data_IF_573294990873
#
_entry.id   IF_573294990873
#
_cell.length_a   1.000
_cell.length_b   1.000
_cell.length_c   1.000
_cell.angle_alpha   90.00
_cell.angle_beta   90.00
_cell.angle_gamma   90.00
#
_symmetry.space_group_name_H-M   'P 1'
#
loop_
_entity.id
_entity.type
_entity.pdbx_description
1 polymer ?
#
# COMPACT_ATOMS: atom_id res chain seq x y z
N UNK A 1 82.75 -31.30 53.30
CA UNK A 1 83.86 -31.20 54.37
C UNK A 1 83.85 -30.54 55.28
N UNK A 2 84.50 -31.58 56.15
CA UNK A 2 84.26 -31.66 58.24
C UNK A 2 83.27 -32.47 58.29
N UNK A 3 83.75 -34.27 58.19
CA UNK A 3 83.93 -34.72 59.81
C UNK A 3 83.06 -34.20 61.21
N UNK A 4 82.72 -35.42 62.23
CA UNK A 4 83.11 -35.43 63.51
C UNK A 4 81.46 -35.48 64.26
N UNK A 5 81.16 -36.82 64.57
CA UNK A 5 80.67 -37.23 65.83
C UNK A 5 81.65 -37.00 66.24
N UNK A 6 81.41 -36.94 68.42
CA UNK A 6 81.08 -38.21 68.61
C UNK A 6 79.81 -38.19 70.03
N UNK A 7 79.39 -39.47 70.19
CA UNK A 7 79.56 -40.03 71.29
C UNK A 7 78.86 -39.25 72.64
N UNK A 8 78.02 -39.73 73.95
CA UNK A 8 77.72 -41.06 73.60
C UNK A 8 76.76 -40.94 75.73
N UNK A 9 75.94 -41.70 75.62
CA UNK A 9 75.53 -42.52 77.25
C UNK A 9 75.37 -41.61 78.40
N UNK A 10 74.06 -41.94 78.77
CA UNK A 10 73.56 -42.30 79.74
C UNK A 10 72.48 -43.07 80.65
N UNK A 11 72.07 -44.28 80.25
CA UNK A 11 70.73 -44.82 80.73
C UNK A 11 70.24 -44.32 81.51
N UNK A 12 68.98 -44.51 81.49
CA UNK A 12 67.86 -45.36 81.71
C UNK A 12 67.64 -45.22 83.56
N UNK A 13 66.77 -44.02 83.49
CA UNK A 13 66.18 -43.76 84.77
C UNK A 13 64.44 -43.59 84.34
N UNK A 14 63.72 -44.12 84.91
CA UNK A 14 62.33 -43.21 84.65
C UNK A 14 61.39 -43.89 83.69
N UNK A 15 61.22 -45.41 83.69
CA UNK A 15 60.91 -45.94 82.87
C UNK A 15 59.31 -46.00 84.01
N UNK A 16 59.23 -45.16 84.77
CA UNK A 16 58.29 -45.16 85.83
C UNK A 16 57.24 -44.43 85.78
N UNK A 17 57.43 -43.28 84.81
CA UNK A 17 56.45 -42.11 84.51
C UNK A 17 55.56 -42.49 83.42
N UNK A 18 55.20 -43.25 82.51
CA UNK A 18 54.43 -44.06 81.81
C UNK A 18 52.95 -44.86 81.74
N UNK A 19 52.92 -45.51 82.93
CA UNK A 19 51.89 -46.17 83.31
C UNK A 19 51.13 -45.77 84.53
N UNK A 20 51.56 -44.53 84.78
CA UNK A 20 50.60 -43.84 86.42
C UNK A 20 49.56 -42.35 85.45
N UNK A 21 49.69 -42.15 84.49
CA UNK A 21 49.10 -41.37 84.00
C UNK A 21 47.57 -42.06 82.90
N UNK A 22 47.32 -43.11 82.96
CA UNK A 22 46.68 -44.16 82.09
C UNK A 22 45.39 -45.21 83.04
N UNK A 23 45.46 -44.30 84.03
CA UNK A 23 44.08 -45.03 84.85
C UNK A 23 43.47 -44.15 85.58
N UNK A 24 43.47 -42.82 85.70
CA UNK A 24 43.07 -41.62 86.53
C UNK A 24 41.96 -40.64 85.86
N UNK A 25 41.53 -41.01 84.06
CA UNK A 25 40.60 -40.84 83.83
C UNK A 25 39.34 -41.65 82.53
N UNK A 26 39.20 -42.71 83.67
CA UNK A 26 38.29 -43.42 82.90
C UNK A 26 37.35 -44.10 84.40
N UNK A 27 37.35 -43.13 85.20
CA UNK A 27 35.73 -43.61 86.29
C UNK A 27 35.32 -41.89 87.03
N UNK A 28 34.86 -41.06 85.93
CA UNK A 28 33.52 -40.37 86.21
C UNK A 28 32.85 -40.51 84.83
N UNK A 29 32.71 -41.75 84.80
CA UNK A 29 30.97 -42.03 83.89
C UNK A 29 29.89 -41.86 84.51
N UNK A 30 29.32 -40.62 85.28
CA UNK A 30 27.46 -40.91 85.81
C UNK A 30 27.17 -39.46 85.74
N UNK A 31 26.74 -38.79 84.78
CA UNK A 31 25.90 -38.01 84.61
C UNK A 31 25.45 -37.34 83.34
N UNK A 32 24.90 -38.59 82.63
CA UNK A 32 24.06 -38.14 81.22
C UNK A 32 23.30 -36.82 81.51
N UNK A 33 22.65 -35.69 81.12
CA UNK A 33 21.93 -34.73 81.80
C UNK A 33 19.83 -35.46 80.94
N UNK A 34 19.08 -36.39 81.41
CA UNK A 34 17.67 -36.74 81.44
C UNK A 34 17.19 -35.16 80.36
N UNK A 35 16.81 -35.69 79.26
CA UNK A 35 16.54 -34.06 78.71
C UNK A 35 15.02 -34.47 79.39
N UNK A 36 14.15 -33.47 79.51
CA UNK A 36 12.98 -33.36 79.70
C UNK A 36 11.94 -33.82 78.61
N UNK A 37 11.32 -35.13 79.04
CA UNK A 37 10.33 -35.46 77.60
C UNK A 37 9.21 -34.64 76.88
N UNK A 38 9.35 -34.00 75.86
CA UNK A 38 8.69 -33.27 75.18
C UNK A 38 7.51 -33.07 75.75
N UNK A 39 6.88 -32.13 76.20
CA UNK A 39 5.66 -32.11 76.13
C UNK A 39 4.56 -32.08 74.54
N UNK A 40 4.35 -33.24 74.42
CA UNK A 40 3.44 -33.61 72.93
C UNK A 40 2.57 -32.26 71.99
N UNK A 41 1.70 -31.52 73.03
CA UNK A 41 1.21 -30.31 72.76
C UNK A 41 2.04 -29.01 72.25
N UNK A 42 2.78 -28.94 73.11
CA UNK A 42 3.96 -27.61 72.83
C UNK A 42 4.74 -28.10 71.23
N UNK A 43 5.12 -29.68 71.56
CA UNK A 43 5.61 -30.09 69.90
C UNK A 43 4.57 -29.89 68.50
N UNK A 44 3.39 -30.50 69.14
CA UNK A 44 2.99 -29.80 67.79
C UNK A 44 2.10 -28.40 67.60
N UNK A 45 2.23 -27.82 68.43
CA UNK A 45 2.05 -26.21 68.38
C UNK A 45 3.29 -25.59 67.67
N UNK A 46 4.32 -25.63 68.13
CA UNK A 46 5.84 -25.32 67.52
C UNK A 46 6.02 -25.68 66.16
N UNK A 47 5.52 -27.49 65.55
CA UNK A 47 5.28 -27.86 64.57
C UNK A 47 4.58 -27.30 63.74
N UNK A 48 3.26 -26.64 64.49
CA UNK A 48 2.29 -26.09 63.68
C UNK A 48 2.78 -24.43 63.28
N UNK A 49 3.22 -24.22 64.20
CA UNK A 49 3.68 -22.61 64.11
C UNK A 49 4.97 -22.58 62.82
N UNK A 50 5.85 -23.63 62.97
CA UNK A 50 6.93 -23.57 62.10
C UNK A 50 6.90 -24.01 60.83
N UNK A 51 5.41 -25.07 60.26
CA UNK A 51 4.94 -25.22 59.35
C UNK A 51 4.35 -23.73 58.73
N UNK A 52 3.69 -23.46 59.51
CA UNK A 52 3.01 -22.00 59.61
C UNK A 52 3.95 -20.91 58.80
N UNK A 53 5.36 -20.69 59.44
CA UNK A 53 5.89 -20.09 59.04
C UNK A 53 7.14 -20.37 57.61
N UNK A 54 6.71 -21.51 57.56
CA UNK A 54 7.72 -22.02 55.99
C UNK A 54 6.41 -22.06 55.46
N UNK A 55 5.08 -22.37 55.37
CA UNK A 55 3.85 -22.51 54.70
C UNK A 55 4.09 -20.65 53.94
N UNK A 56 4.23 -19.61 54.76
CA UNK A 56 4.46 -18.12 54.49
C UNK A 56 5.53 -17.53 54.10
N UNK A 57 6.58 -18.51 54.28
CA UNK A 57 7.92 -18.42 53.34
C UNK A 57 8.01 -18.53 52.20
N UNK A 58 7.48 -20.24 52.16
CA UNK A 58 7.45 -20.58 50.35
C UNK A 58 5.91 -19.77 49.75
N UNK A 59 5.31 -19.25 50.29
CA UNK A 59 3.81 -17.84 49.64
C UNK A 59 4.64 -16.92 49.49
N UNK A 60 5.95 -16.83 50.35
CA UNK A 60 6.40 -15.22 49.78
C UNK A 60 6.96 -15.46 48.90
N UNK A 61 7.93 -16.65 48.86
CA UNK A 61 8.88 -16.92 47.90
C UNK A 61 8.06 -17.31 46.25
N UNK A 62 7.27 -18.15 46.69
CA UNK A 62 6.25 -17.85 45.21
C UNK A 62 5.57 -16.62 44.35
N UNK A 63 5.32 -15.88 45.35
CA UNK A 63 4.92 -14.44 45.21
C UNK A 63 5.72 -13.70 44.44
N UNK A 64 6.89 -13.66 45.15
CA UNK A 64 8.25 -13.15 44.73
C UNK A 64 8.98 -13.56 43.76
N UNK A 65 8.30 -14.42 43.02
CA UNK A 65 9.04 -15.27 41.42
C UNK A 65 7.96 -15.54 40.54
N UNK A 66 6.85 -14.57 40.80
CA UNK A 66 5.17 -15.21 39.83
C UNK A 66 5.15 -16.38 39.65
N UNK A 67 5.70 -17.44 40.50
CA UNK A 67 4.94 -18.62 39.92
C UNK A 67 3.79 -18.97 40.11
N UNK A 68 2.75 -20.31 39.80
CA UNK A 68 1.97 -20.78 40.19
C UNK A 68 1.11 -20.73 41.53
N UNK A 69 0.43 -19.58 42.51
CA UNK A 69 -0.81 -19.06 41.46
C UNK A 69 -0.36 -17.64 41.69
N UNK A 70 0.55 -17.27 41.45
CA UNK A 70 0.67 -15.51 41.54
C UNK A 70 0.76 -15.30 39.85
N UNK A 71 0.43 -15.75 38.79
CA UNK A 71 1.02 -15.34 37.39
C UNK A 71 0.07 -14.30 37.31
N UNK A 72 0.72 -12.77 36.93
CA UNK A 72 0.19 -11.85 36.20
C UNK A 72 -0.22 -12.13 34.88
N UNK A 73 -1.39 -11.70 34.87
CA UNK A 73 -2.04 -12.22 32.99
C UNK A 73 -1.97 -10.63 32.32
N UNK A 74 -0.77 -9.88 32.76
CA UNK A 74 -0.38 -8.65 32.24
C UNK A 74 0.73 -9.12 31.99
N UNK A 75 1.28 -8.79 30.00
CA UNK A 75 2.18 -8.78 29.61
C UNK A 75 2.90 -7.52 29.07
N UNK A 76 3.66 -7.03 29.91
CA UNK A 76 4.36 -5.86 29.40
C UNK A 76 5.70 -5.97 28.26
N UNK A 77 5.82 -4.87 27.76
CA UNK A 77 6.88 -4.60 26.99
C UNK A 77 7.46 -3.09 26.88
N UNK A 78 8.35 -2.96 26.87
CA UNK A 78 9.43 -1.35 26.70
C UNK A 78 10.02 -1.39 25.53
N UNK A 79 9.43 -2.19 24.64
CA UNK A 79 9.85 -2.19 22.70
C UNK A 79 8.58 -1.48 22.38
N UNK A 80 8.25 -0.99 22.24
CA UNK A 80 6.91 -0.22 21.57
C UNK A 80 7.20 1.40 21.47
N UNK A 81 6.81 2.01 20.30
CA UNK A 81 7.02 3.31 19.64
C UNK A 81 5.26 3.69 19.10
N UNK A 82 5.04 4.84 19.73
CA UNK A 82 3.83 5.34 18.61
C UNK A 82 4.35 5.46 17.48
N UNK A 83 3.27 4.66 16.03
CA UNK A 83 3.51 4.90 14.86
C UNK A 83 2.20 6.08 14.09
N UNK A 84 2.21 6.34 13.14
CA UNK A 84 1.62 7.09 12.50
C UNK A 84 1.74 6.89 10.77
N UNK A 85 0.35 6.87 10.07
CA UNK A 85 0.82 6.82 8.59
C UNK A 85 1.74 8.03 7.68
N UNK A 86 2.87 7.85 8.28
CA UNK A 86 3.77 9.11 7.18
C UNK A 86 3.71 9.27 6.36
N UNK A 87 2.78 10.00 5.66
CA UNK A 87 3.44 9.80 4.23
C UNK A 87 3.98 11.14 3.60
N UNK A 88 4.83 10.76 2.73
CA UNK A 88 6.03 11.91 1.97
C UNK A 88 5.57 12.19 0.52
N UNK A 89 5.39 13.81 0.88
CA UNK A 89 4.71 14.61 -0.41
C UNK A 89 5.97 15.07 -1.00
N UNK A 90 5.70 14.88 -2.76
CA UNK A 90 7.25 15.14 -3.64
C UNK A 90 6.47 15.62 -4.65
N UNK A 91 7.54 15.95 -5.75
CA UNK A 91 6.64 16.43 -6.99
C UNK A 91 6.88 15.17 -8.05
N UNK A 92 5.17 15.95 -8.84
CA UNK A 92 6.16 14.94 -10.18
C UNK A 92 6.64 15.80 -11.26
N UNK A 93 6.45 16.70 -11.51
CA UNK A 93 7.40 17.71 -12.39
C UNK A 93 8.68 18.37 -12.20
N UNK A 94 8.95 18.46 -12.55
CA UNK A 94 10.57 19.45 -12.35
C UNK A 94 9.80 21.08 -12.63
N UNK A 95 10.93 22.08 -11.51
CA UNK A 95 10.48 23.53 -12.20
C UNK A 95 10.98 23.93 -10.72
N UNK A 96 11.29 25.40 -10.94
CA UNK A 96 11.33 26.20 -9.92
C UNK A 96 10.16 26.34 -9.49
N UNK A 97 10.08 26.43 -7.87
CA UNK A 97 9.45 26.75 -6.39
C UNK A 97 9.49 28.25 -6.92
N UNK A 98 8.18 28.99 -7.35
CA UNK A 98 7.28 29.86 -6.91
C UNK A 98 7.36 30.70 -5.54
N UNK A 99 6.29 29.63 -5.17
CA UNK A 99 6.21 29.63 -3.53
C UNK A 99 5.91 28.58 -2.72
N UNK A 100 5.66 29.12 -1.32
CA UNK A 100 6.02 28.05 -0.53
C UNK A 100 4.52 28.59 0.33
N UNK A 101 3.47 27.79 0.72
CA UNK A 101 2.49 28.69 1.90
C UNK A 101 2.16 28.10 2.64
N UNK A 102 3.40 26.96 3.29
CA UNK A 102 3.33 26.32 4.58
C UNK A 102 4.47 26.76 4.95
N UNK A 103 4.46 26.63 6.35
CA UNK A 103 5.52 26.49 7.74
C UNK A 103 5.65 25.27 8.11
N UNK A 104 7.13 24.93 8.50
CA UNK A 104 7.51 23.76 9.34
C UNK A 104 6.64 23.26 10.58
N UNK A 105 6.12 22.04 10.30
CA UNK A 105 4.97 21.72 11.89
C UNK A 105 3.50 22.40 11.62
N UNK A 106 3.66 23.28 10.70
CA UNK A 106 2.02 23.56 10.53
C UNK A 106 0.94 22.59 10.16
N UNK A 107 -0.09 22.52 11.31
CA UNK A 107 -1.52 22.09 10.71
C UNK A 107 -2.24 22.33 9.40
N UNK A 108 -2.44 21.44 8.45
CA UNK A 108 -3.18 21.62 6.83
C UNK A 108 -4.38 20.62 7.01
N UNK A 109 -5.57 20.85 6.22
CA UNK A 109 -6.41 20.39 5.48
C UNK A 109 -6.10 19.70 4.33
N UNK A 110 -7.05 18.64 4.09
CA UNK A 110 -6.79 18.16 2.76
C UNK A 110 -7.44 19.30 1.83
N UNK A 111 -6.29 18.98 0.66
CA UNK A 111 -6.36 20.31 -0.57
C UNK A 111 -5.63 21.64 -0.31
N UNK A 112 -5.20 21.90 1.06
CA UNK A 112 -4.54 22.93 1.42
C UNK A 112 -3.39 23.00 -0.07
N UNK A 113 -3.11 24.23 -0.81
CA UNK A 113 -1.93 24.51 -1.59
C UNK A 113 -0.37 24.51 -0.04
N UNK A 114 0.29 23.66 -0.51
CA UNK A 114 1.40 23.31 -0.01
C UNK A 114 3.00 24.13 -0.92
N UNK A 115 2.51 24.14 -1.78
CA UNK A 115 3.89 24.53 -2.18
C UNK A 115 3.07 25.04 -4.02
N UNK A 116 3.69 25.65 -4.26
CA UNK A 116 3.61 26.19 -6.52
C UNK A 116 4.65 26.19 -6.62
N UNK A 117 4.85 25.18 -7.79
CA UNK A 117 5.55 25.34 -9.13
C UNK A 117 5.37 26.30 -9.89
N UNK A 118 6.54 27.01 -11.08
CA UNK A 118 6.46 27.62 -11.75
C UNK A 118 5.15 27.40 -12.90
N UNK A 119 4.23 27.35 -13.00
CA UNK A 119 2.97 27.26 -14.28
C UNK A 119 3.41 27.65 -15.53
N UNK A 120 4.16 28.97 -15.86
CA UNK A 120 4.15 29.61 -16.82
C UNK A 120 4.51 28.57 -18.18
N UNK A 121 5.52 28.04 -17.82
CA UNK A 121 5.47 26.65 -19.33
C UNK A 121 4.39 25.83 -19.32
N UNK A 122 3.47 25.43 -18.26
CA UNK A 122 2.70 24.19 -17.71
C UNK A 122 1.22 25.06 -18.58
N UNK A 123 0.87 26.38 -18.10
CA UNK A 123 -0.22 26.82 -18.88
C UNK A 123 -0.10 27.11 -20.29
N UNK A 124 1.08 27.53 -21.20
CA UNK A 124 1.62 27.86 -22.07
C UNK A 124 1.28 26.46 -22.70
N UNK A 125 1.30 24.90 -22.39
CA UNK A 125 1.50 23.77 -23.00
C UNK A 125 -0.14 23.76 -23.05
N UNK A 126 -0.60 23.87 -22.23
CA UNK A 126 -2.11 23.76 -22.07
C UNK A 126 -3.11 24.23 -23.16
N UNK A 127 -2.60 25.43 -23.14
CA UNK A 127 -3.18 26.85 -24.13
C UNK A 127 -2.81 26.55 -25.58
N UNK A 128 -1.43 25.43 -25.59
CA UNK A 128 -1.37 25.21 -26.80
C UNK A 128 -1.86 23.77 -26.96
N UNK A 129 -2.32 22.94 -26.48
CA UNK A 129 -3.02 21.57 -26.46
C UNK A 129 -4.58 21.95 -26.68
N UNK A 130 -5.04 23.02 -26.28
CA UNK A 130 -6.46 23.42 -26.71
C UNK A 130 -6.70 24.57 -27.87
N UNK A 131 -5.62 25.28 -28.50
CA UNK A 131 -5.91 25.46 -30.04
C UNK A 131 -5.67 24.77 -30.73
N UNK A 132 -4.84 23.71 -30.38
CA UNK A 132 -4.83 22.25 -31.61
C UNK A 132 -6.02 21.47 -31.81
N UNK A 133 -6.65 21.25 -30.72
CA UNK A 133 -8.25 21.00 -30.77
C UNK A 133 -8.77 21.73 -31.24
N UNK A 134 -8.80 22.57 -31.17
CA UNK A 134 -9.83 23.81 -31.49
C UNK A 134 -9.21 23.40 -33.27
N UNK A 135 -8.31 23.38 -33.80
CA UNK A 135 -7.99 23.41 -35.16
C UNK A 135 -8.50 22.26 -35.29
N UNK A 136 -8.60 21.03 -34.51
CA UNK A 136 -9.47 19.73 -35.12
C UNK A 136 -10.74 19.80 -35.25
N UNK A 137 -11.39 20.54 -34.57
CA UNK A 137 -12.66 20.52 -34.52
C UNK A 137 -13.41 21.21 -35.87
N UNK A 138 -12.48 22.27 -36.04
CA UNK A 138 -12.48 23.07 -37.27
C UNK A 138 -12.60 22.38 -38.17
N UNK A 139 -11.47 21.67 -38.32
CA UNK A 139 -11.40 20.77 -39.76
C UNK A 139 -12.42 19.34 -39.87
N UNK A 140 -12.80 19.50 -39.06
CA UNK A 140 -13.86 17.98 -38.66
C UNK A 140 -15.68 18.76 -39.35
N UNK A 141 -15.36 20.02 -38.76
CA UNK A 141 -16.65 20.80 -39.26
C UNK A 141 -16.59 20.79 -40.36
N UNK A 142 -15.51 21.36 -40.80
CA UNK A 142 -15.17 21.79 -42.55
C UNK A 142 -15.48 20.22 -43.74
N UNK A 143 -15.45 19.12 -42.85
CA UNK A 143 -15.89 17.94 -43.80
C UNK A 143 -17.55 18.10 -43.93
N UNK A 144 -18.62 18.36 -43.03
CA UNK A 144 -19.55 18.38 -43.62
C UNK A 144 -20.07 19.07 -44.75
N UNK A 145 -19.01 20.41 -44.74
CA UNK A 145 -18.90 21.06 -46.26
C UNK A 145 -18.79 20.28 -47.49
N UNK A 146 -17.57 19.32 -47.05
CA UNK A 146 -17.13 18.53 -47.98
C UNK A 146 -18.20 17.36 -48.51
N UNK A 147 -18.36 16.67 -47.55
CA UNK A 147 -19.85 15.79 -47.58
C UNK A 147 -21.15 16.56 -48.68
N UNK A 148 -21.28 17.53 -48.30
CA UNK A 148 -22.39 18.03 -48.76
C UNK A 148 -22.21 18.42 -50.37
N UNK A 149 -20.99 18.82 -50.51
CA UNK A 149 -20.47 19.06 -51.93
C UNK A 149 -20.12 18.03 -52.61
N UNK A 150 -19.93 16.41 -51.92
CA UNK A 150 -20.32 15.44 -52.60
C UNK A 150 -21.13 14.58 -53.22
N UNK A 151 -22.25 14.67 -52.30
CA UNK A 151 -23.99 14.76 -52.13
C UNK A 151 -24.17 15.11 -53.65
N UNK A 152 -24.36 16.53 -53.73
CA UNK A 152 -24.30 17.34 -54.54
C UNK A 152 -23.93 16.91 -56.33
N UNK A 153 -22.79 16.78 -55.88
CA UNK A 153 -21.90 16.18 -57.55
C UNK A 153 -22.70 14.59 -57.56
N UNK A 154 -23.01 13.73 -56.75
CA UNK A 154 -23.68 12.52 -56.88
C UNK A 154 -25.24 13.07 -57.74
N UNK A 155 -26.17 13.86 -56.86
CA UNK A 155 -27.33 14.29 -57.26
C UNK A 155 -26.84 15.37 -58.99
N UNK A 156 -26.08 15.66 -59.68
CA UNK A 156 -25.46 16.25 -60.94
C UNK A 156 -25.75 15.33 -61.38
N UNK A 157 -24.88 13.83 -62.02
CA UNK A 157 -24.46 12.93 -62.18
C UNK A 157 -25.56 12.16 -62.58
N UNK A 158 -26.26 12.05 -61.40
CA UNK A 158 -27.61 11.37 -61.28
C UNK A 158 -28.87 11.84 -62.50
N UNK A 159 -28.38 13.05 -62.44
CA UNK A 159 -29.67 14.06 -63.21
C UNK A 159 -28.84 14.06 -65.12
N UNK A 160 -27.59 13.77 -64.64
CA UNK A 160 -27.15 13.57 -66.47
C UNK A 160 -26.99 12.33 -67.08
N UNK A 161 -27.22 11.18 -65.93
CA UNK A 161 -27.45 9.74 -66.58
C UNK A 161 -28.87 9.62 -66.80
N UNK A 162 -29.88 10.67 -66.13
CA UNK A 162 -31.51 10.45 -66.65
C UNK A 162 -31.91 11.42 -67.93
N UNK A 163 -30.91 12.20 -68.26
CA UNK A 163 -30.98 12.69 -69.33
C UNK A 163 -30.25 12.28 -70.83
N UNK A 164 -29.56 10.97 -70.13
CA UNK A 164 -28.76 10.25 -71.88
C UNK A 164 -29.55 9.36 -71.62
N UNK A 165 -30.26 8.89 -70.54
CA UNK A 165 -30.93 7.56 -70.27
C UNK A 165 -32.59 7.94 -71.03
N UNK A 166 -32.75 9.49 -71.14
CA UNK A 166 -33.84 9.90 -72.20
C UNK A 166 -33.42 9.51 -73.22
N UNK A 167 -32.54 10.54 -73.24
CA UNK A 167 -32.20 10.64 -75.45
C UNK A 167 -31.93 9.27 -75.61
N UNK A 168 -31.57 8.35 -74.96
CA UNK A 168 -31.61 6.84 -75.24
C UNK A 168 -32.52 5.99 -75.69
N UNK A 169 -33.35 6.48 -75.13
CA UNK A 169 -35.41 5.62 -74.92
C UNK A 169 -35.61 5.80 -76.07
N UNK A 170 -35.49 7.91 -76.34
CA UNK A 170 -35.51 8.33 -77.59
C UNK A 170 -35.15 7.60 -79.06
N UNK A 171 -33.98 7.50 -79.15
CA UNK A 171 -33.20 6.56 -79.96
C UNK A 171 -33.67 5.35 -80.57
N UNK A 172 -34.05 4.71 -79.16
CA UNK A 172 -34.73 3.28 -79.39
C UNK A 172 -35.87 3.51 -80.27
N UNK A 173 -36.76 4.31 -79.52
CA UNK A 173 -38.15 4.49 -79.99
C UNK A 173 -38.14 4.83 -81.44
N UNK A 174 -36.70 5.63 -82.20
CA UNK A 174 -36.90 6.31 -83.62
C UNK A 174 -36.84 5.40 -84.41
N UNK A 175 -35.34 4.16 -83.47
CA UNK A 175 -34.58 3.15 -84.34
C UNK A 175 -36.03 2.27 -85.00
N UNK A 176 -36.94 1.73 -83.69
CA UNK A 176 -37.84 0.93 -84.03
C UNK A 176 -39.05 1.31 -85.29
N UNK A 177 -39.30 2.79 -84.87
CA UNK A 177 -39.94 3.69 -86.18
C UNK A 177 -39.73 3.48 -87.68
N UNK A 178 -38.13 3.54 -87.68
CA UNK A 178 -37.51 3.33 -88.57
C UNK A 178 -37.47 1.94 -89.28
N UNK A 179 -37.26 0.93 -88.23
CA UNK A 179 -37.51 -0.38 -89.07
C UNK A 179 -38.96 -0.83 -89.10
N UNK A 180 -39.55 -0.45 -89.05
CA UNK A 180 -41.03 -0.74 -89.26
C UNK A 180 -41.04 -0.20 -90.80
N UNK A 181 -40.41 1.18 -91.21
CA UNK A 181 -40.87 1.80 -91.97
C UNK A 181 -40.33 1.51 -93.48
N UNK A 182 -38.73 0.88 -93.11
CA UNK A 182 -37.95 0.18 -93.84
C UNK A 182 -38.44 -1.14 -94.48
N UNK A 183 -39.13 -2.35 -93.32
CA UNK A 183 -40.15 -3.00 -93.79
C UNK A 183 -41.17 -2.69 -94.95
N UNK A 184 -41.33 -1.63 -94.30
CA UNK A 184 -42.69 -1.61 -96.01
C UNK A 184 -41.57 -1.07 -97.37
N UNK A 185 -40.72 -1.01 -97.01
CA UNK A 185 -40.05 -0.09 -98.27
C UNK A 185 -40.00 0.92 -98.68
N UNK A 186 -40.61 1.50 -97.54
CA UNK A 186 -40.67 3.28 -97.55
C UNK A 186 -39.87 3.98 -96.99
N UNK A 187 -38.56 3.59 -96.72
CA UNK A 187 -37.26 4.07 -96.17
C UNK A 187 -35.30 3.71 -96.50
N UNK A 188 -34.85 4.38 -97.16
CA UNK A 188 -33.52 3.97 -97.25
C UNK A 188 -32.23 3.44 -96.36
N UNK A 189 -31.65 2.09 -97.09
CA UNK A 189 -30.88 1.75 -96.03
C UNK A 189 -30.06 2.62 -95.38
N UNK A 190 -29.63 3.43 -95.55
CA UNK A 190 -28.89 4.75 -95.42
C UNK A 190 -29.39 5.36 -94.09
N UNK A 191 -30.69 6.02 -93.92
CA UNK A 191 -31.05 6.32 -92.99
C UNK A 191 -31.70 5.06 -92.07
N UNK A 192 -31.66 4.02 -92.38
CA UNK A 192 -31.68 2.67 -91.20
C UNK A 192 -30.51 2.35 -90.53
N UNK A 193 -29.39 2.95 -91.35
CA UNK A 193 -27.94 2.40 -90.97
C UNK A 193 -27.86 4.16 -90.03
N UNK A 194 -27.87 5.03 -90.11
CA UNK A 194 -28.14 6.53 -89.64
C UNK A 194 -28.28 6.38 -87.92
N UNK A 195 -29.79 5.84 -87.65
CA UNK A 195 -30.76 5.60 -86.49
C UNK A 195 -30.01 4.63 -85.75
N UNK A 196 -29.71 3.09 -86.25
CA UNK A 196 -28.48 2.43 -85.76
C UNK A 196 -27.21 2.72 -84.72
N UNK A 197 -26.83 3.87 -85.62
CA UNK A 197 -25.16 4.66 -85.05
C UNK A 197 -25.83 5.54 -84.40
N UNK A 198 -27.02 5.99 -84.39
CA UNK A 198 -27.30 6.92 -83.43
C UNK A 198 -27.97 6.75 -81.80
N UNK A 199 -28.33 4.83 -82.12
CA UNK A 199 -28.68 4.06 -80.87
C UNK A 199 -27.50 3.75 -80.23
N UNK A 200 -26.43 3.27 -80.86
CA UNK A 200 -25.12 3.21 -80.40
C UNK A 200 -24.16 3.79 -79.59
N UNK A 201 -24.38 5.07 -80.40
CA UNK A 201 -23.91 6.51 -79.73
C UNK A 201 -24.68 7.05 -78.21
N UNK A 202 -25.79 7.03 -78.55
CA UNK A 202 -26.66 7.14 -77.04
C UNK A 202 -26.47 5.95 -76.11
N UNK A 203 -26.34 4.77 -76.13
CA UNK A 203 -26.08 3.51 -75.55
C UNK A 203 -24.50 3.63 -75.09
N UNK A 204 -23.71 4.56 -75.73
CA UNK A 204 -22.55 4.75 -75.17
C UNK A 204 -22.20 6.07 -73.85
N UNK A 205 -23.07 6.63 -74.11
CA UNK A 205 -23.35 7.83 -73.62
C UNK A 205 -24.00 7.48 -71.98
N UNK A 206 -24.66 6.39 -72.15
CA UNK A 206 -25.52 6.15 -71.14
C UNK A 206 -24.11 5.16 -70.11
N UNK A 207 -23.75 4.19 -70.87
CA UNK A 207 -22.46 3.74 -70.01
C UNK A 207 -21.43 4.70 -69.61
N UNK A 208 -21.12 5.57 -70.06
CA UNK A 208 -20.54 6.85 -69.52
C UNK A 208 -20.80 7.59 -68.25
N UNK A 209 -22.39 8.07 -68.65
CA UNK A 209 -23.03 8.43 -67.84
C UNK A 209 -22.64 7.49 -66.45
N UNK A 210 -23.30 6.61 -66.33
CA UNK A 210 -23.44 5.54 -65.43
C UNK A 210 -22.21 5.28 -64.45
N UNK A 211 -20.71 5.29 -65.46
CA UNK A 211 -19.50 5.11 -64.86
C UNK A 211 -19.34 6.39 -64.22
N UNK A 212 -19.76 7.99 -64.69
CA UNK A 212 -19.31 9.21 -63.86
C UNK A 212 -20.24 9.20 -62.72
N UNK A 213 -21.50 8.52 -62.55
CA UNK A 213 -22.40 8.58 -61.53
C UNK A 213 -21.56 7.70 -60.15
N UNK A 214 -21.24 6.31 -60.88
CA UNK A 214 -20.34 5.29 -59.79
C UNK A 214 -19.20 6.10 -59.56
N UNK A 215 -18.03 6.47 -60.09
CA UNK A 215 -17.03 7.73 -59.48
C UNK A 215 -17.68 8.69 -58.31
N UNK A 216 -18.58 9.41 -58.79
CA UNK A 216 -19.06 10.53 -57.93
C UNK A 216 -19.63 9.55 -56.32
N UNK A 217 -20.22 8.67 -56.33
CA UNK A 217 -20.58 7.55 -55.48
C UNK A 217 -19.41 7.17 -54.67
N UNK A 218 -18.07 6.71 -55.04
CA UNK A 218 -17.10 6.75 -54.66
C UNK A 218 -16.35 7.52 -53.47
N UNK A 219 -16.64 8.35 -54.28
CA UNK A 219 -15.63 9.77 -53.84
C UNK A 219 -16.81 10.47 -52.29
N UNK A 220 -17.72 10.21 -52.65
CA UNK A 220 -19.09 10.54 -51.34
C UNK A 220 -18.42 9.37 -50.03
N UNK A 221 -18.45 7.97 -50.53
CA UNK A 221 -17.85 7.04 -49.53
C UNK A 221 -16.31 7.43 -49.19
N UNK A 222 -15.27 7.96 -50.27
CA UNK A 222 -14.38 8.03 -49.57
C UNK A 222 -13.98 9.24 -48.81
N UNK A 223 -15.26 10.29 -48.49
CA UNK A 223 -15.51 11.54 -47.74
C UNK A 223 -15.86 10.47 -46.24
N UNK A 224 -16.45 9.93 -46.39
CA UNK A 224 -17.47 9.35 -45.44
C UNK A 224 -16.33 8.58 -44.20
N UNK A 225 -15.03 8.25 -44.95
CA UNK A 225 -13.98 7.08 -44.81
C UNK A 225 -13.09 8.52 -43.91
N UNK A 226 -13.06 9.11 -44.50
CA UNK A 226 -12.11 10.55 -44.41
C UNK A 226 -12.57 11.13 -42.67
N UNK A 227 -13.97 11.07 -42.45
CA UNK A 227 -14.67 11.19 -41.03
C UNK A 227 -13.83 10.73 -40.02
N UNK A 228 -14.07 9.76 -40.21
CA UNK A 228 -13.28 8.44 -39.02
C UNK A 228 -12.17 9.01 -38.30
N UNK A 229 -11.17 9.47 -39.50
CA UNK A 229 -9.67 9.91 -38.98
C UNK A 229 -10.03 11.23 -38.79
N UNK A 230 -10.34 12.47 -38.94
CA UNK A 230 -10.51 13.44 -38.42
C UNK A 230 -11.16 13.52 -37.19
N UNK A 231 -12.64 12.61 -36.60
CA UNK A 231 -12.84 12.15 -35.56
C UNK A 231 -11.93 11.80 -34.42
N UNK A 232 -11.02 10.31 -35.07
CA UNK A 232 -9.84 10.09 -34.37
C UNK A 232 -8.76 11.73 -33.96
N UNK A 233 -8.13 11.73 -35.06
CA UNK A 233 -7.70 13.44 -34.66
C UNK A 233 -8.29 14.07 -33.39
N UNK A 234 -9.35 14.27 -33.57
CA UNK A 234 -10.30 15.17 -32.62
C UNK A 234 -9.65 14.64 -31.04
N UNK A 235 -9.96 12.99 -30.70
CA UNK A 235 -9.94 12.41 -29.86
C UNK A 235 -8.45 12.29 -29.34
N UNK A 236 -7.37 12.30 -30.34
CA UNK A 236 -6.16 12.29 -29.99
C UNK A 236 -5.75 14.02 -29.29
N UNK A 237 -6.11 14.91 -30.25
CA UNK A 237 -5.71 16.23 -29.44
C UNK A 237 -6.68 16.23 -27.83
N UNK A 238 -8.11 15.87 -27.90
CA UNK A 238 -8.72 16.01 -26.68
C UNK A 238 -7.80 15.01 -25.76
N UNK A 239 -7.00 13.95 -25.86
CA UNK A 239 -6.16 13.55 -24.84
C UNK A 239 -5.10 14.25 -24.56
N UNK A 240 -4.15 15.24 -25.67
CA UNK A 240 -3.12 15.74 -25.66
C UNK A 240 -3.66 16.70 -24.47
N UNK A 241 -4.65 17.58 -24.48
CA UNK A 241 -5.41 18.31 -23.69
C UNK A 241 -5.71 18.39 -22.44
N UNK A 242 -6.12 16.67 -21.96
CA UNK A 242 -6.30 16.30 -21.07
C UNK A 242 -4.61 16.01 -20.43
N UNK A 243 -3.93 15.64 -20.87
CA UNK A 243 -2.00 15.75 -20.27
C UNK A 243 -2.00 16.47 -19.70
N UNK A 244 -1.82 17.44 -20.86
CA UNK A 244 -1.34 19.14 -20.49
C UNK A 244 -1.85 19.60 -19.05
N UNK A 245 -3.59 19.92 -19.29
CA UNK A 245 -4.20 19.79 -17.80
C UNK A 245 -3.97 18.85 -16.48
N UNK A 246 -3.66 18.24 -16.31
CA UNK A 246 -3.18 17.14 -15.37
C UNK A 246 -1.48 17.61 -15.18
N UNK A 247 -0.71 18.13 -15.98
CA UNK A 247 0.52 18.62 -15.73
C UNK A 247 0.39 20.18 -14.97
N UNK A 248 -0.60 20.63 -16.03
CA UNK A 248 -0.14 22.21 -15.08
C UNK A 248 -1.37 21.86 -13.69
N UNK A 249 -2.10 20.86 -13.35
CA UNK A 249 -2.89 20.97 -11.92
C UNK A 249 -1.98 20.44 -11.12
N UNK A 250 -0.80 19.61 -11.64
CA UNK A 250 0.69 19.11 -10.99
C UNK A 250 1.50 20.13 -10.51
N UNK A 251 1.53 21.55 -11.22
CA UNK A 251 1.97 22.18 -10.51
C UNK A 251 1.58 22.79 -8.90
N UNK A 252 0.55 22.36 -8.82
CA UNK A 252 -0.30 23.02 -7.62
C UNK A 252 0.23 21.73 -6.50
N UNK A 253 0.95 21.20 -5.65
CA UNK A 253 1.16 20.46 -4.85
C UNK A 253 -0.10 20.47 -3.32
N UNK A 254 -0.50 20.04 -3.36
CA UNK A 254 -1.77 19.90 -2.06
C UNK A 254 -1.80 19.12 -1.40
N UNK A 255 -2.18 19.28 -0.13
CA UNK A 255 -2.17 18.39 0.99
C UNK A 255 -3.16 17.36 0.28
N UNK A 256 -2.88 15.72 0.43
CA UNK A 256 -3.88 14.91 0.10
C UNK A 256 -4.76 14.69 1.26
N UNK A 257 -4.47 15.07 3.08
CA UNK A 257 -5.51 14.20 3.64
C UNK A 257 -5.14 15.53 5.03
N UNK A 258 -6.06 15.36 5.79
CA UNK A 258 -5.67 16.56 6.87
C UNK A 258 -4.63 15.45 8.03
N UNK A 259 -3.60 16.53 8.14
CA UNK A 259 -2.86 16.36 9.24
C UNK A 259 -1.92 17.60 9.66
N UNK A 260 -0.68 17.01 10.12
CA UNK A 260 0.44 18.05 10.46
C UNK A 260 1.92 17.64 9.59
N UNK A 261 2.17 18.70 9.05
CA UNK A 261 3.71 18.93 8.38
C UNK A 261 4.64 18.62 9.02
N UNK A 262 5.87 17.81 8.74
CA UNK A 262 7.29 17.47 9.17
C UNK A 262 7.80 18.98 8.81
N UNK A 263 9.05 18.99 9.15
CA UNK A 263 9.97 19.74 8.07
C UNK A 263 9.94 20.12 6.70
N UNK A 264 10.10 21.20 6.06
CA UNK A 264 9.96 21.44 5.20
C UNK A 264 11.04 21.75 4.31
N UNK A 265 11.44 20.61 3.20
CA UNK A 265 13.22 20.74 2.61
C UNK A 265 13.21 21.78 1.80
N UNK A 266 12.05 22.01 0.98
CA UNK A 266 11.75 23.19 -0.29
C UNK A 266 11.46 24.44 0.33
N UNK A 267 12.96 25.38 -0.93
CA UNK A 267 12.44 26.96 -0.45
C UNK A 267 12.01 27.09 -1.59
N UNK A 268 10.91 28.93 -1.64
CA UNK A 268 10.79 29.20 -2.57
C UNK A 268 12.37 30.01 -3.77
N UNK A 269 12.47 29.79 -5.30
CA UNK A 269 13.39 30.15 -6.08
C UNK A 269 14.27 28.51 -5.66
N UNK A 270 14.17 27.24 -4.95
CA UNK A 270 15.04 26.39 -5.33
C UNK A 270 14.12 25.54 -6.33
N UNK A 271 14.81 24.82 -7.44
CA UNK A 271 14.80 23.95 -8.33
C UNK A 271 14.28 22.62 -7.91
N UNK A 272 13.19 21.93 -8.58
CA UNK A 272 12.90 20.69 -7.85
C UNK A 272 12.90 19.68 -9.23
N UNK A 273 13.65 18.36 -8.93
CA UNK A 273 13.32 17.07 -9.92
C UNK A 273 12.19 16.63 -9.38
N UNK A 274 11.64 15.68 -10.32
CA UNK A 274 10.58 15.00 -10.35
C UNK A 274 10.74 13.95 -9.55
N UNK A 275 9.95 13.15 -8.45
CA UNK A 275 10.21 12.42 -7.50
C UNK A 275 10.74 12.93 -6.19
N UNK A 276 11.11 14.27 -6.14
CA UNK A 276 11.88 15.26 -5.09
C UNK A 276 10.98 15.03 -4.00
N UNK A 277 11.49 14.93 -2.95
CA UNK A 277 10.92 14.55 -1.27
C UNK A 277 10.72 16.35 -0.42
N UNK A 278 9.76 16.66 -0.69
CA UNK A 278 8.93 18.23 0.02
C UNK A 278 9.62 18.55 1.47
N UNK A 279 8.26 17.43 1.62
CA UNK A 279 8.07 17.36 3.41
C UNK A 279 7.10 15.95 3.60
N UNK A 280 7.43 15.76 4.81
CA UNK A 280 6.59 14.39 5.47
C UNK A 280 5.12 15.43 5.62
N UNK A 281 3.93 14.52 5.55
CA UNK A 281 2.61 14.57 6.19
C UNK A 281 1.93 13.14 6.96
N UNK A 282 1.85 13.81 8.61
CA UNK A 282 1.44 12.73 9.41
C UNK A 282 0.22 13.30 9.30
N UNK A 283 -0.33 12.10 9.58
CA UNK A 283 -2.31 12.23 9.30
C UNK A 283 -2.30 12.10 11.05
N UNK A 284 -3.49 12.40 11.97
CA UNK A 284 -4.19 12.24 13.09
C UNK A 284 -4.12 11.01 13.34
N UNK A 285 -4.29 10.11 12.71
CA UNK A 285 -4.41 8.61 12.91
C UNK A 285 -3.27 7.83 13.28
N UNK A 286 -2.91 7.98 14.87
CA UNK A 286 -1.88 7.17 15.56
C UNK A 286 -1.92 5.73 15.74
N UNK A 287 -0.95 5.00 15.81
CA UNK A 287 -0.95 3.59 16.35
C UNK A 287 0.16 3.04 17.28
N UNK A 288 -0.18 1.97 18.45
CA UNK A 288 1.43 1.94 18.89
C UNK A 288 1.35 0.57 18.20
N UNK A 289 3.01 0.04 18.01
CA UNK A 289 3.09 -1.02 17.80
C UNK A 289 4.10 -1.21 19.29
N UNK A 290 3.96 -2.59 19.85
CA UNK A 290 4.25 -3.26 20.95
C UNK A 290 5.58 -4.14 20.30
N UNK A 291 6.16 -4.24 20.13
CA UNK A 291 6.91 -5.55 19.73
C UNK A 291 7.07 -6.47 21.06
N UNK A 292 6.67 -7.41 21.04
CA UNK A 292 6.25 -8.84 22.38
C UNK A 292 7.48 -9.76 21.64
N UNK A 293 8.29 -10.42 22.93
CA UNK A 293 8.90 -11.39 22.51
C UNK A 293 7.74 -12.53 22.42
N UNK A 294 8.27 -13.44 21.40
CA UNK A 294 7.75 -14.84 21.33
C UNK A 294 7.37 -15.35 22.16
N UNK A 295 8.06 -15.15 23.85
CA UNK A 295 7.72 -16.21 24.97
C UNK A 295 6.65 -15.73 25.25
N UNK A 296 6.58 -14.46 24.74
CA UNK A 296 4.93 -13.86 26.00
C UNK A 296 3.97 -13.70 24.99
N UNK A 297 3.60 -13.89 23.94
CA UNK A 297 2.68 -14.17 22.69
C UNK A 297 2.03 -15.25 23.38
N UNK A 298 2.03 -16.30 24.08
CA UNK A 298 0.95 -17.41 24.68
C UNK A 298 -0.58 -17.03 24.80
N UNK A 299 -0.36 -16.02 25.41
CA UNK A 299 -2.16 -15.23 25.81
C UNK A 299 -2.15 -14.20 25.21
N UNK A 300 -1.78 -13.78 24.32
CA UNK A 300 -2.07 -12.15 23.36
C UNK A 300 -3.35 -12.49 22.41
N UNK A 301 -4.13 -11.87 22.08
CA UNK A 301 -5.28 -12.20 21.42
C UNK A 301 -6.25 -10.75 21.30
N UNK A 302 -6.53 -10.75 19.37
CA UNK A 302 -6.90 -9.39 19.03
C UNK A 302 -8.05 -9.08 20.17
N UNK A 303 -8.12 -7.91 20.23
CA UNK A 303 -9.47 -7.44 20.85
C UNK A 303 -9.21 -6.82 22.41
N UNK A 304 -7.92 -7.71 23.09
CA UNK A 304 -7.51 -7.59 24.07
C UNK A 304 -7.24 -6.03 24.71
N UNK A 305 -7.60 -5.61 25.68
CA UNK A 305 -7.16 -4.48 26.16
C UNK A 305 -5.50 -4.07 26.41
N UNK A 306 -5.50 -3.06 26.00
CA UNK A 306 -4.05 -2.00 26.41
C UNK A 306 -3.94 -0.55 26.97
N UNK A 307 -2.96 -0.84 28.13
CA UNK A 307 -2.54 0.23 28.84
C UNK A 307 -1.13 0.71 28.31
N UNK A 308 -0.69 1.92 27.57
CA UNK A 308 0.37 2.02 27.62
C UNK A 308 0.75 3.31 28.22
N UNK A 309 2.11 3.59 28.80
CA UNK A 309 2.53 4.88 29.26
C UNK A 309 3.65 5.54 28.52
N UNK A 310 3.62 6.59 28.32
CA UNK A 310 4.53 7.53 27.39
C UNK A 310 5.32 8.53 27.94
N UNK A 311 6.70 7.87 27.59
CA UNK A 311 7.92 8.64 28.15
C UNK A 311 7.80 10.28 28.14
N UNK A 312 7.44 10.31 27.32
CA UNK A 312 7.43 11.68 26.84
C UNK A 312 6.11 12.61 27.28
N UNK A 313 5.47 11.81 27.61
CA UNK A 313 4.25 12.74 29.03
C UNK A 313 4.42 12.74 30.05
N UNK A 314 5.31 12.27 30.60
CA UNK A 314 5.52 12.48 32.31
C UNK A 314 5.12 11.05 32.49
N UNK A 315 5.36 9.58 31.66
CA UNK A 315 4.32 8.84 32.29
C UNK A 315 2.94 8.75 31.83
N UNK A 316 2.64 9.55 31.63
CA UNK A 316 0.88 9.65 30.79
C UNK A 316 0.08 8.22 30.41
N UNK A 317 -0.82 7.73 31.21
CA UNK A 317 -1.14 6.56 31.12
C UNK A 317 -2.28 6.93 29.92
N UNK A 318 -2.03 6.13 28.83
CA UNK A 318 -3.46 6.01 28.08
C UNK A 318 -3.82 4.44 27.50
N UNK A 319 -4.71 4.49 26.99
CA UNK A 319 -5.98 3.41 26.83
C UNK A 319 -6.09 2.92 25.72
N UNK A 320 -6.01 1.86 24.71
CA UNK A 320 -5.99 1.37 23.81
C UNK A 320 -6.36 -0.37 23.65
N UNK A 321 -6.37 -0.94 22.20
CA UNK A 321 -6.81 -2.24 21.87
C UNK A 321 -6.12 -2.72 21.34
N UNK A 322 -5.69 -4.13 21.11
CA UNK A 322 -5.00 -4.66 20.31
C UNK A 322 -6.02 -5.01 18.83
N UNK A 323 -5.40 -4.32 17.86
CA UNK A 323 -6.03 -4.40 16.97
C UNK A 323 -6.08 -5.36 16.29
N UNK A 324 -4.43 -5.56 15.92
CA UNK A 324 -3.70 -7.05 15.07
C UNK A 324 -2.57 -7.33 15.14
N UNK A 325 -2.01 -8.48 15.40
CA UNK A 325 -1.02 -9.18 15.12
C UNK A 325 -0.34 -9.22 14.12
N UNK A 326 1.19 -9.19 13.73
CA UNK A 326 1.76 -9.66 12.88
C UNK A 326 1.94 -10.86 12.42
N UNK A 327 1.85 -11.16 11.34
CA UNK A 327 1.79 -12.81 10.80
C UNK A 327 3.37 -13.53 10.79
N UNK A 328 4.25 -12.71 11.03
CA UNK A 328 5.82 -12.97 10.75
C UNK A 328 6.80 -11.81 12.02
N UNK A 329 7.55 -12.27 12.33
CA UNK A 329 8.72 -11.64 13.09
C UNK A 329 9.27 -10.43 12.86
N UNK A 330 9.77 -9.73 13.34
CA UNK A 330 10.26 -8.46 12.84
C UNK A 330 11.47 -8.80 11.99
N UNK A 331 11.77 -10.13 12.30
CA UNK A 331 13.73 -10.26 11.06
C UNK A 331 13.37 -10.28 9.77
N UNK A 332 12.00 -11.28 9.70
CA UNK A 332 11.31 -11.82 8.10
C UNK A 332 11.21 -11.03 7.62
N UNK A 333 10.56 -9.63 8.31
CA UNK A 333 10.07 -8.41 7.04
C UNK A 333 12.02 -7.79 7.07
N UNK A 334 12.84 -7.94 7.45
CA UNK A 334 14.17 -6.79 7.65
C UNK A 334 15.14 -6.94 5.82
N UNK A 335 15.04 -5.99 5.34
CA UNK A 335 15.94 -6.03 4.19
C UNK A 335 17.03 -6.35 4.28
N UNK A 336 17.97 -6.72 5.51
CA UNK A 336 19.28 -7.43 5.85
C UNK A 336 18.70 -8.76 6.94
N UNK A 337 18.50 -9.47 6.47
CA UNK A 337 18.32 -11.17 7.73
C UNK A 337 19.15 -11.16 8.27
N UNK A 338 19.29 -11.23 9.89
CA UNK A 338 20.26 -11.83 10.83
C UNK A 338 20.90 -13.31 10.38
N UNK A 339 21.27 -13.79 8.86
CA UNK A 339 21.31 -14.95 9.00
C UNK A 339 22.81 -15.28 9.45
N UNK A 340 23.35 -16.38 10.29
CA UNK A 340 24.15 -16.77 10.89
C UNK A 340 25.19 -17.13 9.78
N UNK A 341 25.95 -17.03 9.19
CA UNK A 341 27.23 -17.14 7.95
C UNK A 341 28.29 -18.69 8.61
N UNK A 342 27.99 -18.91 9.75
CA UNK A 342 29.06 -19.80 10.29
C UNK A 342 28.69 -21.46 10.92
N UNK A 343 27.38 -21.08 10.61
CA UNK A 343 26.83 -22.86 11.25
C UNK A 343 26.74 -23.25 12.76
N UNK A 344 26.85 -22.24 13.69
CA UNK A 344 26.51 -22.57 14.54
C UNK A 344 25.16 -21.81 14.69
N UNK A 345 24.00 -22.15 14.98
CA UNK A 345 22.96 -21.53 15.36
C UNK A 345 22.65 -21.37 16.90
N UNK A 346 22.45 -19.86 17.03
CA UNK A 346 21.94 -19.81 18.48
C UNK A 346 20.77 -19.01 18.60
N UNK A 347 19.76 -19.45 19.16
CA UNK A 347 18.62 -19.31 19.85
C UNK A 347 18.39 -17.76 19.79
N UNK A 348 18.21 -17.11 19.28
CA UNK A 348 17.92 -15.54 19.68
C UNK A 348 16.34 -15.06 20.01
N UNK A 349 16.06 -14.36 20.82
CA UNK A 349 14.90 -14.15 21.19
C UNK A 349 14.07 -13.54 20.17
N UNK A 350 13.05 -13.57 18.99
CA UNK A 350 12.14 -13.32 17.99
C UNK A 350 11.31 -12.12 18.67
N UNK A 351 10.88 -11.29 18.16
CA UNK A 351 9.77 -10.28 18.63
C UNK A 351 8.69 -10.20 17.33
N UNK A 352 7.66 -10.38 17.87
CA UNK A 352 6.24 -9.96 16.58
C UNK A 352 5.57 -8.96 17.39
N UNK A 353 5.37 -8.05 16.49
CA UNK A 353 5.35 -7.12 16.45
C UNK A 353 3.47 -7.26 16.76
N UNK A 354 3.17 -6.13 17.65
CA UNK A 354 1.69 -6.06 17.91
C UNK A 354 0.79 -4.70 17.68
N UNK A 355 0.28 -4.31 17.33
CA UNK A 355 -0.51 -3.28 17.11
C UNK A 355 -1.35 -2.73 17.67
N UNK A 356 -1.56 -1.81 17.99
CA UNK A 356 -2.28 -1.19 19.91
C UNK A 356 -3.20 -0.40 18.84
N UNK A 357 -4.54 -0.24 18.91
CA UNK A 357 -5.19 1.18 18.65
C UNK A 357 -5.62 1.95 19.63
N UNK A 358 -5.45 3.37 19.54
CA UNK A 358 -5.48 4.24 20.82
C UNK A 358 -7.02 4.44 21.02
N UNK A 359 -7.86 4.31 22.33
CA UNK A 359 -8.81 4.86 22.27
C UNK A 359 -8.78 6.51 21.95
N UNK A 360 -10.46 6.50 21.77
CA UNK A 360 -10.81 8.27 21.54
C UNK A 360 -10.94 8.97 22.45
N UNK A 361 -11.05 10.51 22.66
CA UNK A 361 -11.45 10.70 23.67
C UNK A 361 -10.19 11.06 24.79
N UNK A 362 -9.09 10.63 24.61
CA UNK A 362 -8.26 10.92 25.68
C UNK A 362 -7.28 12.35 26.04
N UNK A 363 -7.63 13.20 26.69
CA UNK A 363 -6.97 14.07 26.83
C UNK A 363 -5.75 14.64 26.32
N UNK A 364 -4.97 13.72 26.59
CA UNK A 364 -3.47 13.40 26.46
C UNK A 364 -2.89 13.26 25.02
N UNK A 365 -3.96 12.24 24.37
CA UNK A 365 -3.29 11.78 23.02
C UNK A 365 -3.51 12.82 21.71
N UNK A 366 -3.83 13.63 21.95
CA UNK A 366 -3.30 14.85 20.64
C UNK A 366 -1.85 15.36 20.88
N UNK A 367 -1.04 14.90 21.60
CA UNK A 367 0.31 15.63 21.99
C UNK A 367 1.20 14.18 21.19
N UNK A 368 0.59 12.87 21.23
CA UNK A 368 1.51 11.86 20.33
C UNK A 368 1.95 12.05 19.52
N UNK A 369 2.70 12.04 19.13
CA UNK A 369 3.69 11.86 17.86
C UNK A 369 4.56 10.49 16.86
N UNK A 370 4.53 9.79 16.36
CA UNK A 370 5.12 9.17 15.34
C UNK A 370 6.79 8.92 15.78
N UNK A 371 7.13 7.92 16.72
CA UNK A 371 8.22 7.93 17.00
C UNK A 371 8.50 8.18 18.72
N UNK A 372 7.83 8.55 19.25
CA UNK A 372 7.78 8.29 20.84
C UNK A 372 8.25 6.73 21.15
N UNK A 373 8.54 6.91 22.57
CA UNK A 373 8.78 5.56 22.95
C UNK A 373 7.72 5.47 24.16
N UNK A 374 7.39 4.04 23.81
CA UNK A 374 5.89 3.74 25.24
C UNK A 374 5.82 2.60 26.00
N UNK A 375 5.97 2.32 26.93
CA UNK A 375 6.11 0.82 27.67
C UNK A 375 4.27 0.71 27.59
N UNK A 376 4.41 -0.43 26.97
CA UNK A 376 2.78 -1.06 26.76
C UNK A 376 2.86 -2.38 27.82
N UNK A 377 1.41 -2.24 28.76
CA UNK A 377 0.95 -3.36 29.13
C UNK A 377 -0.80 -4.07 28.29
N UNK A 378 -0.48 -5.32 28.19
CA UNK A 378 -1.55 -5.68 27.79
C UNK A 378 -2.22 -6.65 28.63
N UNK A 379 -3.38 -6.34 28.83
CA UNK A 379 -4.37 -7.55 29.88
C UNK A 379 -4.66 -8.87 29.08
N UNK A 380 -4.01 -9.81 29.53
CA UNK A 380 -4.18 -11.12 28.56
C UNK A 380 -5.47 -12.49 30.09
N UNK A 381 -5.68 -11.42 30.67
CA UNK A 381 -6.91 -12.09 31.74
C UNK A 381 -8.20 -12.51 30.58
N UNK A 382 -8.54 -10.97 30.03
CA UNK A 382 -9.85 -11.42 28.84
C UNK A 382 -9.74 -12.65 28.03
N UNK A 383 -10.04 -13.50 27.99
CA UNK A 383 -10.56 -14.81 26.90
C UNK A 383 -11.76 -14.25 26.09
N UNK A 384 -11.10 -13.87 24.91
CA UNK A 384 -11.90 -13.42 24.05
C UNK A 384 -12.74 -14.59 23.59
N UNK A 385 -13.68 -14.73 23.43
CA UNK A 385 -14.54 -16.32 22.59
C UNK A 385 -14.31 -16.00 21.28
N UNK A 386 -13.82 -16.64 20.45
CA UNK A 386 -13.63 -16.67 19.24
C UNK A 386 -14.91 -17.24 18.06
N UNK A 387 -15.49 -16.36 18.37
CA UNK A 387 -16.75 -16.20 17.84
C UNK A 387 -17.61 -15.35 16.74
N UNK A 388 -16.46 -14.54 16.36
CA UNK A 388 -16.52 -13.87 15.22
C UNK A 388 -16.00 -14.12 13.95
N UNK A 389 -15.34 -15.54 14.35
CA UNK A 389 -14.44 -16.04 13.00
C UNK A 389 -16.19 -16.44 11.72
N UNK A 390 -16.99 -15.72 11.30
CA UNK A 390 -17.75 -16.52 10.26
C UNK A 390 -17.26 -16.99 9.30
N UNK A 391 -17.00 -18.38 8.97
CA UNK A 391 -16.16 -18.85 7.27
C UNK A 391 -17.33 -18.29 6.55
N UNK A 392 -17.12 -17.32 5.51
CA UNK A 392 -16.95 -16.66 4.10
C UNK A 392 -17.97 -18.30 3.41
N UNK A 393 -19.17 -18.24 3.26
CA UNK A 393 -20.00 -19.35 2.70
C UNK A 393 -19.25 -19.52 1.29
N UNK A 394 -18.39 -20.79 0.42
CA UNK A 394 -18.18 -21.20 -0.22
C UNK A 394 -19.53 -21.60 -1.24
N UNK A 395 -19.98 -20.83 -1.96
CA UNK A 395 -20.99 -21.00 -2.70
C UNK A 395 -20.14 -22.51 -4.01
N UNK A 396 -20.73 -23.25 -3.50
CA UNK A 396 -20.95 -24.64 -4.55
C UNK A 396 -21.10 -24.21 -5.78
N UNK A 397 -19.61 -24.33 -6.67
CA UNK A 397 -20.32 -24.37 -8.19
C UNK A 397 -20.19 -26.00 -8.50
N UNK A 398 -21.16 -26.81 -8.75
CA UNK A 398 -21.35 -27.91 -9.00
C UNK A 398 -21.54 -28.08 -10.55
N UNK A 399 -21.07 -28.43 -11.89
CA UNK A 399 -20.92 -28.26 -13.57
C UNK A 399 -22.04 -28.55 -14.21
#
# INVERSE_FOLDING_TARGET
MADNTPDNSSSSETRVAAVAAAAAAAAVAAAAPVAPAPDRRAQIISAIAFSFVALVGVLIVLYAWRLPPFSSAIVSTENALVRGQVTLIGTQLPGYVTDVRVQDFQQVKQGDLLVQIDDRIYQQRYEQAEAQLAAQKAALANWEQAHRTAEAGVALNQATLANAEAQAAKSVADLSRVNSLAADGSLSLREQDSSKAAKAQTAAAVSQARASLEIARQQVQSVVVNKLSLAAAVANATAALKAARVDLDNTRITAPEDGQLGQVTVRKGAYVNTGAQLMGLVPRQLWVIANLKETQMNGVQVGQSATFKVDALDGAQLTGQVERISPATGSEFSVLPADNATGNYVKIAQRIPVRIRIDAGQAKAHRLAPGMSVVVSIDTSAVLNDSSAAPAKTAGAKP
#
